data_IF_820387293983
#
_entry.id   IF_820387293983
#
_cell.length_a   1.000
_cell.length_b   1.000
_cell.length_c   1.000
_cell.angle_alpha   90.00
_cell.angle_beta   90.00
_cell.angle_gamma   90.00
#
_symmetry.space_group_name_H-M   'P 1'
#
loop_
_entity.id
_entity.type
_entity.pdbx_description
1 polymer ?
#
# COMPACT_ATOMS: atom_id res chain seq x y z
N UNK A 1 -2.18 -33.58 5.54
CA UNK A 1 -1.46 -32.83 4.40
C UNK A 1 -2.08 -33.04 3.14
N UNK A 2 -3.08 -32.08 2.72
CA UNK A 2 -4.19 -32.11 1.93
C UNK A 2 -3.42 -31.12 0.64
N UNK A 3 -3.26 -31.86 -0.38
CA UNK A 3 -2.42 -30.84 -1.54
C UNK A 3 -3.50 -30.03 -2.05
N UNK A 4 -3.15 -28.76 -2.80
CA UNK A 4 -3.35 -27.78 -3.21
C UNK A 4 -4.25 -28.01 -4.19
N UNK A 5 -5.47 -28.00 -4.27
CA UNK A 5 -6.21 -28.81 -5.91
C UNK A 5 -5.69 -27.85 -6.64
N UNK A 6 -5.15 -27.97 -7.60
CA UNK A 6 -4.74 -27.54 -8.87
C UNK A 6 -5.87 -27.57 -9.86
N UNK A 7 -6.55 -26.22 -10.19
CA UNK A 7 -7.52 -25.78 -10.74
C UNK A 7 -7.09 -25.72 -12.30
N UNK A 8 -8.10 -26.93 -13.35
CA UNK A 8 -7.63 -27.00 -15.21
C UNK A 8 -8.23 -25.63 -14.92
N UNK A 9 -7.43 -24.60 -15.69
CA UNK A 9 -7.48 -23.36 -17.06
C UNK A 9 -8.31 -23.74 -18.14
N UNK A 10 -8.50 -25.06 -18.14
CA UNK A 10 -9.20 -25.27 -19.57
C UNK A 10 -10.61 -25.31 -19.48
N UNK A 11 -11.18 -25.62 -18.24
CA UNK A 11 -12.35 -25.93 -18.41
C UNK A 11 -13.23 -24.14 -18.83
N UNK A 12 -14.64 -24.51 -19.55
CA UNK A 12 -15.62 -23.69 -20.32
C UNK A 12 -16.38 -23.44 -18.36
N UNK A 13 -15.64 -22.58 -17.45
CA UNK A 13 -16.65 -22.20 -16.50
C UNK A 13 -17.51 -21.42 -16.84
N UNK A 14 -18.61 -21.46 -15.49
CA UNK A 14 -19.60 -21.03 -15.92
C UNK A 14 -19.22 -19.97 -15.54
N UNK A 15 -20.66 -18.71 -15.86
CA UNK A 15 -20.30 -16.76 -15.54
C UNK A 15 -20.24 -17.00 -14.06
N UNK A 16 -19.17 -16.90 -13.80
CA UNK A 16 -18.74 -16.16 -12.64
C UNK A 16 -19.51 -16.12 -12.06
N UNK A 17 -20.43 -15.71 -10.19
CA UNK A 17 -21.07 -15.56 -9.45
C UNK A 17 -20.29 -14.24 -9.10
N UNK A 18 -20.89 -13.34 -8.29
CA UNK A 18 -20.36 -12.32 -7.28
C UNK A 18 -19.46 -12.90 -6.49
N UNK A 19 -20.08 -14.06 -5.56
CA UNK A 19 -19.00 -14.77 -4.48
C UNK A 19 -17.37 -15.08 -5.44
N UNK A 20 -17.82 -15.72 -6.49
CA UNK A 20 -16.99 -16.04 -6.84
C UNK A 20 -15.31 -14.99 -7.44
N UNK A 21 -15.88 -13.85 -7.66
CA UNK A 21 -15.52 -12.73 -7.99
C UNK A 21 -14.74 -12.17 -6.51
N UNK A 22 -15.66 -12.21 -5.85
CA UNK A 22 -15.23 -11.85 -4.14
C UNK A 22 -14.00 -12.59 -3.68
N UNK A 23 -14.24 -14.02 -3.81
CA UNK A 23 -13.06 -14.98 -3.47
C UNK A 23 -11.82 -14.77 -4.12
N UNK A 24 -12.26 -14.62 -5.67
CA UNK A 24 -11.10 -13.94 -6.56
C UNK A 24 -10.03 -13.07 -5.91
N UNK A 25 -10.80 -12.04 -5.68
CA UNK A 25 -10.04 -10.88 -5.00
C UNK A 25 -9.42 -11.05 -4.04
N UNK A 26 -9.93 -11.65 -2.90
CA UNK A 26 -8.95 -11.91 -1.95
C UNK A 26 -7.55 -12.99 -2.15
N UNK A 27 -8.26 -14.12 -3.05
CA UNK A 27 -6.84 -14.84 -3.67
C UNK A 27 -6.01 -14.28 -3.80
N UNK A 28 -6.28 -13.29 -5.08
CA UNK A 28 -4.90 -12.49 -5.84
C UNK A 28 -4.49 -11.44 -4.82
N UNK A 29 -5.03 -10.63 -3.90
CA UNK A 29 -4.31 -9.75 -2.83
C UNK A 29 -3.79 -11.02 -2.14
N UNK A 30 -3.99 -11.88 -2.14
CA UNK A 30 -2.89 -12.78 -0.73
C UNK A 30 -2.21 -13.29 -1.83
N UNK A 31 -1.99 -13.72 -2.83
CA UNK A 31 -1.17 -14.10 -3.86
C UNK A 31 -0.20 -12.62 -4.27
N UNK A 32 -0.90 -11.80 -4.53
CA UNK A 32 0.23 -10.33 -4.51
C UNK A 32 1.63 -10.59 -3.11
N UNK A 33 0.68 -10.33 -2.40
CA UNK A 33 1.55 -10.37 -1.42
C UNK A 33 2.62 -11.33 -0.97
N UNK A 34 2.08 -12.66 -0.87
CA UNK A 34 3.05 -13.92 -0.92
C UNK A 34 4.23 -13.72 -2.00
N UNK A 35 4.05 -12.40 -3.47
CA UNK A 35 5.13 -12.54 -4.41
C UNK A 35 6.02 -11.39 -3.98
N UNK A 36 5.58 -10.30 -3.27
CA UNK A 36 6.49 -9.16 -2.86
C UNK A 36 7.16 -10.01 -1.70
N UNK A 37 6.65 -10.86 -0.69
CA UNK A 37 7.75 -11.50 0.49
C UNK A 37 8.35 -12.29 -0.31
N UNK A 38 7.84 -13.13 -1.82
CA UNK A 38 9.43 -13.86 -2.33
C UNK A 38 10.17 -13.16 -2.79
N UNK A 39 10.00 -11.58 -3.20
CA UNK A 39 10.70 -11.08 -3.93
C UNK A 39 11.52 -10.47 -2.82
N UNK A 40 11.51 -10.34 -1.53
CA UNK A 40 12.63 -9.97 -0.93
C UNK A 40 12.15 -8.80 -0.15
N UNK A 41 11.25 -7.96 0.01
CA UNK A 41 10.49 -7.20 0.33
C UNK A 41 10.16 -6.91 1.44
N UNK A 42 10.67 -5.94 2.67
CA UNK A 42 10.56 -5.83 3.84
C UNK A 42 8.71 -5.57 4.10
N UNK A 43 8.47 -6.07 5.22
CA UNK A 43 6.70 -5.89 5.40
C UNK A 43 6.54 -4.22 5.46
N UNK A 44 7.15 -3.82 5.97
CA UNK A 44 6.80 -1.79 5.78
C UNK A 44 6.21 -1.37 4.46
N UNK A 45 7.46 -2.00 3.36
CA UNK A 45 6.90 -1.99 2.12
C UNK A 45 5.79 -2.57 1.34
N UNK A 46 5.19 -3.99 1.86
CA UNK A 46 4.16 -4.28 1.67
C UNK A 46 2.86 -4.27 2.33
N UNK A 47 3.22 -3.98 3.73
CA UNK A 47 2.24 -3.22 3.92
C UNK A 47 1.80 -2.27 3.34
N UNK A 48 2.72 -1.12 2.76
CA UNK A 48 2.14 0.39 2.50
C UNK A 48 1.87 -0.04 0.85
N UNK A 49 2.32 -1.18 0.36
CA UNK A 49 1.77 -1.40 -1.49
C UNK A 49 0.04 -1.72 -0.97
N UNK A 50 0.03 -2.53 -0.15
CA UNK A 50 -1.34 -2.85 0.44
C UNK A 50 -2.98 -1.83 0.77
N UNK A 51 -1.96 -1.13 1.32
CA UNK A 51 -2.47 -0.11 1.90
C UNK A 51 -2.90 1.26 0.90
N UNK A 52 -2.49 1.35 -0.11
CA UNK A 52 -2.26 1.86 -1.38
C UNK A 52 -3.47 1.90 -2.29
N UNK A 53 -3.35 -0.29 -2.57
CA UNK A 53 -4.73 -0.64 -3.14
C UNK A 53 -5.86 -0.96 -2.54
N UNK A 54 -5.80 -0.83 -1.25
CA UNK A 54 -6.90 -0.65 -0.67
C UNK A 54 -7.97 1.06 -0.92
N UNK A 55 -7.00 1.63 -0.44
CA UNK A 55 -7.71 3.02 -0.82
C UNK A 55 -7.85 3.06 -2.13
N UNK A 56 -7.54 2.71 -3.31
CA UNK A 56 -7.93 2.81 -4.99
C UNK A 56 -9.40 1.82 -4.80
N UNK A 57 -9.36 0.64 -3.65
CA UNK A 57 -10.47 -0.21 -4.07
C UNK A 57 -11.61 0.34 -3.63
N UNK A 58 -11.11 1.06 -2.16
CA UNK A 58 -12.45 1.91 -1.46
C UNK A 58 -13.18 3.04 -2.32
N UNK A 59 -12.04 3.77 -3.14
CA UNK A 59 -12.66 4.81 -4.21
C UNK A 59 -13.45 4.02 -5.53
N UNK A 60 -13.11 2.85 -6.09
CA UNK A 60 -13.29 2.23 -7.10
C UNK A 60 -14.40 1.88 -6.87
N UNK A 61 -15.09 1.20 -5.50
CA UNK A 61 -16.32 0.44 -5.37
C UNK A 61 -16.26 -0.84 -5.97
N UNK A 62 -15.15 -1.08 -6.94
CA UNK A 62 -15.42 -2.67 -7.60
C UNK A 62 -14.11 -3.06 -7.22
N UNK A 63 -13.33 -4.13 -7.93
CA UNK A 63 -12.32 -4.85 -8.11
C UNK A 63 -11.24 -3.68 -8.61
N UNK A 64 -10.42 -3.95 -8.42
CA UNK A 64 -9.05 -3.00 -8.67
C UNK A 64 -8.70 -3.37 -10.73
N UNK A 65 -8.93 -4.27 -11.22
CA UNK A 65 -8.49 -4.86 -12.44
C UNK A 65 -10.13 -4.31 -13.12
N UNK A 66 -11.30 -3.78 -12.64
CA UNK A 66 -12.24 -2.91 -13.30
C UNK A 66 -11.10 -1.58 -13.39
N UNK A 67 -10.13 -0.89 -13.37
CA UNK A 67 -10.04 0.36 -12.72
C UNK A 67 -9.81 1.16 -14.31
N UNK A 68 -9.53 0.52 -15.28
CA UNK A 68 -9.95 1.27 -16.88
C UNK A 68 -11.72 1.04 -16.92
N UNK A 69 -12.33 2.25 -17.22
CA UNK A 69 -11.27 3.77 -17.69
C UNK A 69 -11.22 4.63 -16.43
N UNK A 70 -11.67 4.33 -15.11
CA UNK A 70 -12.17 5.38 -13.90
C UNK A 70 -10.16 6.21 -13.65
N UNK A 71 -9.14 5.36 -14.12
CA UNK A 71 -8.36 5.78 -13.70
C UNK A 71 -7.29 7.04 -14.08
N UNK A 72 -7.77 7.65 -15.21
CA UNK A 72 -7.84 9.14 -15.67
C UNK A 72 -8.18 9.81 -14.46
N UNK A 73 -9.82 9.75 -14.08
CA UNK A 73 -10.31 10.47 -12.67
C UNK A 73 -9.64 9.95 -11.46
N UNK A 74 -9.20 8.90 -11.44
CA UNK A 74 -8.35 9.17 -9.86
C UNK A 74 -7.52 9.79 -9.68
N UNK A 75 -6.62 9.92 -10.89
CA UNK A 75 -5.18 10.20 -11.14
C UNK A 75 -5.20 11.64 -11.33
N UNK A 76 -5.83 12.16 -11.92
CA UNK A 76 -6.33 13.67 -12.34
C UNK A 76 -7.03 14.31 -11.35
N UNK A 77 -8.04 14.34 -10.86
CA UNK A 77 -8.70 14.63 -9.73
C UNK A 77 -8.74 14.32 -8.76
N UNK A 78 -8.91 12.95 -8.10
CA UNK A 78 -8.76 12.48 -7.01
C UNK A 78 -7.85 12.36 -5.80
N UNK A 79 -6.31 12.38 -6.47
CA UNK A 79 -5.28 12.66 -5.87
C UNK A 79 -4.33 13.76 -6.48
N UNK A 80 -5.46 14.64 -6.91
CA UNK A 80 -4.31 16.01 -7.53
C UNK A 80 -3.96 16.96 -5.84
N UNK A 81 -4.84 16.89 -5.02
CA UNK A 81 -4.73 17.52 -3.34
C UNK A 81 -3.45 16.30 -2.88
N UNK A 82 -3.36 15.26 -3.03
CA UNK A 82 -2.28 14.40 -2.54
C UNK A 82 -0.61 15.20 -2.62
N UNK A 83 0.27 14.56 -1.57
CA UNK A 83 1.34 14.66 -1.69
C UNK A 83 2.07 13.96 -2.88
N UNK A 84 2.70 14.73 -3.41
CA UNK A 84 3.98 14.24 -4.88
C UNK A 84 4.26 12.77 -4.70
N UNK A 85 4.80 12.69 -3.76
CA UNK A 85 5.63 11.32 -3.14
C UNK A 85 4.50 10.18 -2.87
N UNK A 86 3.33 10.62 -2.23
CA UNK A 86 2.17 9.35 -2.01
C UNK A 86 1.70 9.34 -3.48
N UNK A 87 1.40 10.32 -4.06
CA UNK A 87 0.66 9.79 -5.63
C UNK A 87 1.59 9.12 -6.47
N UNK A 88 2.96 9.41 -6.21
CA UNK A 88 3.86 8.44 -7.18
C UNK A 88 3.88 6.77 -6.49
N UNK A 89 4.36 6.60 -4.83
CA UNK A 89 3.78 5.44 -4.51
C UNK A 89 2.59 4.78 -4.23
N UNK A 90 1.57 5.32 -4.62
CA UNK A 90 0.06 5.20 -5.05
C UNK A 90 0.39 4.17 -6.59
N UNK A 91 0.72 4.98 -7.31
CA UNK A 91 0.65 4.57 -8.79
C UNK A 91 1.64 3.71 -9.15
N UNK A 92 2.81 3.77 -8.34
CA UNK A 92 3.40 2.14 -8.25
C UNK A 92 3.13 1.11 -7.90
N UNK A 93 2.57 1.22 -6.81
CA UNK A 93 1.71 -0.21 -6.27
C UNK A 93 0.94 -0.41 -7.16
N UNK A 94 -0.33 0.39 -8.00
CA UNK A 94 -1.17 -0.07 -8.74
C UNK A 94 -0.43 -0.50 -9.57
N UNK A 95 0.84 -0.18 -9.98
CA UNK A 95 1.21 -0.95 -11.41
C UNK A 95 2.42 -1.76 -11.40
N UNK A 96 2.80 -2.36 -10.06
CA UNK A 96 2.99 -3.44 -10.07
C UNK A 96 2.07 -4.45 -9.50
N UNK A 97 0.57 -4.22 -8.77
CA UNK A 97 -0.04 -5.30 -9.08
C UNK A 97 -0.61 -5.68 -10.36
N UNK A 98 -0.95 -4.57 -11.34
CA UNK A 98 -0.80 -5.23 -12.90
C UNK A 98 -0.39 -5.91 -13.12
N UNK A 99 1.02 -5.44 -13.01
CA UNK A 99 1.98 -6.47 -13.37
C UNK A 99 1.98 -8.08 -12.99
N UNK A 100 1.60 -7.75 -11.73
CA UNK A 100 1.41 -9.23 -11.06
C UNK A 100 0.09 -9.99 -11.70
N UNK A 101 -1.02 -9.31 -11.81
CA UNK A 101 -1.76 -10.07 -12.72
C UNK A 101 -1.95 -10.86 -13.59
N UNK A 102 -1.21 -9.87 -14.53
CA UNK A 102 -0.78 -9.85 -15.98
C UNK A 102 -0.12 -11.47 -15.98
N UNK A 103 1.26 -11.09 -14.97
CA UNK A 103 2.05 -12.26 -14.97
C UNK A 103 1.03 -13.41 -14.85
N UNK A 104 0.43 -13.63 -13.73
CA UNK A 104 0.02 -15.17 -12.99
C UNK A 104 -1.69 -15.07 -13.41
N UNK A 105 -2.56 -14.24 -13.36
CA UNK A 105 -3.49 -13.98 -13.22
C UNK A 105 -4.70 -13.44 -14.45
N UNK A 106 -4.20 -13.40 -15.48
CA UNK A 106 -4.33 -12.97 -16.66
C UNK A 106 -5.55 -13.54 -17.08
N UNK A 107 -4.84 -15.44 -17.83
CA UNK A 107 -5.89 -16.12 -18.04
C UNK A 107 -7.65 -16.31 -17.32
N UNK A 108 -7.25 -16.45 -15.71
CA UNK A 108 -8.10 -16.69 -15.07
C UNK A 108 -8.94 -15.61 -15.08
N UNK A 109 -8.87 -14.42 -15.07
CA UNK A 109 -9.60 -12.94 -15.02
C UNK A 109 -10.05 -13.09 -16.67
N UNK A 110 -9.41 -13.33 -17.48
CA UNK A 110 -10.55 -13.14 -18.58
C UNK A 110 -11.20 -14.59 -18.94
N UNK A 111 -11.03 -15.57 -18.47
CA UNK A 111 -12.04 -16.60 -18.62
C UNK A 111 -13.31 -16.49 -17.46
N UNK A 112 -12.98 -15.81 -16.08
CA UNK A 112 -14.21 -15.32 -15.74
C UNK A 112 -14.79 -13.97 -15.81
N UNK A 113 -14.63 -13.06 -16.34
CA UNK A 113 -14.90 -12.02 -16.34
C UNK A 113 -15.13 -11.48 -17.96
N UNK A 114 -14.19 -12.26 -18.70
CA UNK A 114 -14.12 -11.80 -20.22
C UNK A 114 -13.29 -10.60 -20.54
N UNK A 115 -12.63 -9.56 -19.35
CA UNK A 115 -12.20 -8.93 -19.73
C UNK A 115 -10.22 -9.21 -19.35
N UNK A 116 -9.85 -8.61 -20.80
CA UNK A 116 -8.08 -8.70 -20.92
C UNK A 116 -7.50 -7.00 -19.60
N UNK A 117 -6.30 -7.97 -18.76
CA UNK A 117 -6.01 -7.27 -17.82
C UNK A 117 -4.86 -6.27 -18.31
N UNK A 118 -5.34 -4.82 -18.33
CA UNK A 118 -4.31 -4.03 -18.97
C UNK A 118 -3.83 -2.97 -17.61
N UNK A 119 -2.51 -2.77 -17.61
CA UNK A 119 -2.27 -1.23 -16.64
C UNK A 119 -2.85 -0.33 -16.89
N UNK A 120 -3.35 0.07 -16.08
CA UNK A 120 -4.48 1.63 -16.39
C UNK A 120 -3.26 2.91 -16.17
N UNK A 121 -2.21 2.53 -15.91
CA UNK A 121 -1.49 3.29 -15.70
C UNK A 121 -0.65 3.74 -16.81
N UNK A 122 -0.95 4.88 -17.50
CA UNK A 122 -0.44 5.51 -19.04
C UNK A 122 0.77 6.68 -18.66
N UNK A 123 1.32 7.09 -19.81
CA UNK A 123 2.43 8.11 -19.98
C UNK A 123 1.27 9.55 -19.35
N UNK A 124 0.47 9.73 -19.87
CA UNK A 124 -0.64 10.93 -19.78
C UNK A 124 -1.23 10.97 -17.88
N UNK A 125 -1.57 9.97 -17.52
CA UNK A 125 -2.00 9.50 -16.01
C UNK A 125 -0.85 9.36 -14.95
N UNK A 126 0.64 9.17 -15.77
CA UNK A 126 1.86 8.81 -14.77
C UNK A 126 1.64 9.89 -13.80
N UNK A 127 2.07 10.21 -12.17
CA UNK A 127 2.46 10.98 -11.73
C UNK A 127 4.30 10.91 -11.97
N UNK A 128 4.68 12.32 -12.09
CA UNK A 128 6.02 12.59 -12.74
C UNK A 128 6.48 12.95 -11.18
N UNK A 129 7.87 12.35 -11.21
CA UNK A 129 9.14 12.63 -9.86
C UNK A 129 9.86 13.76 -10.57
N UNK A 130 9.91 14.69 -9.40
CA UNK A 130 10.70 15.80 -9.84
C UNK A 130 11.82 16.25 -8.53
N UNK A 131 13.20 16.09 -9.01
CA UNK A 131 14.24 16.42 -8.19
C UNK A 131 14.26 16.99 -6.91
N UNK A 132 13.07 18.05 -6.93
CA UNK A 132 13.24 19.20 -6.35
C UNK A 132 12.26 19.05 -4.95
N UNK A 133 11.61 18.02 -4.59
CA UNK A 133 10.20 18.10 -3.31
C UNK A 133 11.35 17.68 -2.37
N UNK A 134 12.86 17.18 -2.30
CA UNK A 134 13.34 16.69 -1.32
C UNK A 134 14.44 17.26 -0.30
N UNK A 135 14.03 18.81 -0.53
CA UNK A 135 15.31 20.03 -0.23
C UNK A 135 14.82 19.46 1.54
N UNK A 136 15.36 18.39 2.35
CA UNK A 136 15.70 18.28 3.73
C UNK A 136 16.62 18.98 4.39
N UNK A 137 16.07 19.83 4.77
CA UNK A 137 17.09 20.92 4.97
C UNK A 137 17.55 20.14 6.88
N UNK A 138 18.88 20.14 6.91
CA UNK A 138 19.21 19.12 8.32
C UNK A 138 18.95 20.75 9.40
N UNK A 139 18.67 20.15 10.50
CA UNK A 139 18.55 21.04 11.50
C UNK A 139 20.06 21.64 12.40
N UNK A 140 19.96 23.41 12.45
CA UNK A 140 21.08 23.33 12.87
C UNK A 140 21.45 23.12 14.24
N UNK A 141 23.12 23.13 14.63
CA UNK A 141 23.46 22.84 15.94
C UNK A 141 22.67 23.09 17.20
N UNK A 142 21.98 24.41 16.75
CA UNK A 142 21.22 25.28 17.95
C UNK A 142 20.15 24.51 18.17
N UNK A 143 19.48 23.68 17.03
CA UNK A 143 17.87 23.52 17.01
C UNK A 143 18.20 21.71 17.54
N UNK A 144 19.11 21.15 17.07
CA UNK A 144 19.37 20.02 17.65
C UNK A 144 19.74 20.32 18.96
N UNK A 145 20.45 21.51 19.38
CA UNK A 145 20.86 21.26 21.02
C UNK A 145 19.31 21.72 21.51
N UNK A 146 18.81 22.51 21.45
CA UNK A 146 17.36 23.17 22.16
C UNK A 146 16.26 21.59 22.20
N UNK A 147 16.64 20.92 21.40
CA UNK A 147 15.23 19.51 21.12
C UNK A 147 16.39 18.88 22.60
N UNK A 148 17.41 18.51 22.54
CA UNK A 148 18.21 17.75 23.40
C UNK A 148 17.95 18.19 24.90
N UNK A 149 18.07 19.99 25.06
CA UNK A 149 17.57 20.33 26.21
C UNK A 149 16.09 20.42 26.83
N UNK A 150 15.45 20.18 26.04
CA UNK A 150 14.24 20.40 26.18
C UNK A 150 13.70 19.10 26.79
N UNK A 151 13.90 17.96 26.25
CA UNK A 151 14.03 16.94 26.46
C UNK A 151 14.48 16.50 27.23
N UNK A 152 15.84 16.66 28.10
CA UNK A 152 16.14 16.29 29.33
C UNK A 152 15.31 16.98 30.67
N UNK A 153 14.43 18.45 30.31
CA UNK A 153 13.89 18.37 31.46
C UNK A 153 12.78 18.32 31.17
N UNK A 154 12.26 17.79 30.17
CA UNK A 154 10.70 16.87 30.45
C UNK A 154 10.89 15.71 30.53
N UNK A 155 12.16 14.95 30.80
CA UNK A 155 12.13 13.29 31.37
C UNK A 155 12.78 13.73 33.38
N UNK A 156 13.38 14.92 33.44
CA UNK A 156 13.76 15.22 34.92
C UNK A 156 12.08 15.74 35.25
N UNK A 157 11.00 16.35 34.70
CA UNK A 157 9.90 16.86 35.84
C UNK A 157 9.34 15.43 35.32
N UNK A 158 9.38 14.20 34.61
CA UNK A 158 8.61 13.07 34.51
C UNK A 158 8.96 11.70 35.36
N UNK A 159 10.22 12.39 35.87
CA UNK A 159 10.38 11.53 36.67
C UNK A 159 10.04 10.97 38.17
N UNK A 160 9.44 9.99 38.53
CA UNK A 160 8.85 9.72 40.06
C UNK A 160 9.50 10.30 40.69
N UNK A 161 9.62 11.14 41.94
CA UNK A 161 10.08 11.65 43.14
C UNK A 161 9.79 10.30 44.01
N UNK A 162 11.01 10.03 44.59
CA UNK A 162 11.51 8.91 45.54
C UNK A 162 10.30 9.43 46.38
N UNK A 163 9.54 8.20 47.51
CA UNK A 163 9.34 8.47 48.64
C UNK A 163 9.62 9.03 49.88
N UNK A 164 8.99 10.33 50.37
CA UNK A 164 9.92 11.13 51.38
C UNK A 164 9.98 9.75 52.07
N UNK A 165 11.41 9.33 52.75
CA UNK A 165 11.35 8.79 54.24
C UNK A 165 11.60 9.91 55.02
N UNK A 166 10.48 9.77 55.86
CA UNK A 166 10.08 10.33 56.92
C UNK A 166 11.30 10.22 58.12
N UNK A 167 12.04 11.09 58.48
CA UNK A 167 13.03 10.98 59.49
C UNK A 167 12.30 10.18 60.39
N UNK A 168 13.49 9.07 61.24
CA UNK A 168 12.61 8.39 62.32
C UNK A 168 12.82 9.75 63.97
N UNK A 169 11.51 9.88 64.37
CA UNK A 169 11.12 10.66 65.06
C UNK A 169 12.40 9.60 66.19
N UNK A 170 13.04 10.82 67.01
CA UNK A 170 13.63 10.71 68.28
C UNK A 170 12.48 10.91 69.66
#
# INVERSE_FOLDING_TARGET
MALAVVKDLRVVRASATAEDLEALETDVLAGFVLARAAAGLSDGTISSDVVHLEQARAWLRRPLWEMEPAAAAYFGKVLRSTAKGTRLARAQAIKTFFLFLELRHEVELHQMTGRVVECPIEEMNRPRGGPLDRLRIPPTAEQVSRLFTGWRQGVAESSPRPPATTPPAG
#
